data_IF_413237555693
#
_entry.id   IF_413237555693
#
_cell.length_a   1.000
_cell.length_b   1.000
_cell.length_c   1.000
_cell.angle_alpha   90.00
_cell.angle_beta   90.00
_cell.angle_gamma   90.00
#
_symmetry.space_group_name_H-M   'P 1'
#
loop_
_entity.id
_entity.type
_entity.pdbx_description
1 polymer ?
#
# COMPACT_ATOMS: atom_id res chain seq x y z
N UNK A 1 26.00 -37.69 16.66
CA UNK A 1 25.03 -38.87 16.73
C UNK A 1 24.33 -38.79 15.12
N UNK A 2 24.65 -39.26 13.62
CA UNK A 2 23.89 -39.12 12.31
C UNK A 2 22.93 -40.34 12.83
N UNK A 3 22.09 -40.13 12.54
CA UNK A 3 20.53 -40.69 12.29
C UNK A 3 20.39 -40.42 10.94
N UNK A 4 20.54 -40.57 10.17
CA UNK A 4 19.62 -40.80 8.43
C UNK A 4 18.46 -40.34 8.66
N UNK A 5 17.87 -39.15 8.34
CA UNK A 5 16.62 -38.74 8.23
C UNK A 5 15.35 -39.95 7.85
N UNK A 6 14.29 -40.29 8.33
CA UNK A 6 13.50 -41.20 7.56
C UNK A 6 12.31 -40.00 6.44
N UNK A 7 11.82 -40.63 5.70
CA UNK A 7 10.57 -39.60 5.21
C UNK A 7 9.41 -40.67 4.73
N UNK A 8 8.48 -39.47 5.05
CA UNK A 8 7.15 -40.12 4.11
C UNK A 8 6.73 -39.50 3.19
N UNK A 9 6.03 -40.06 2.63
CA UNK A 9 5.43 -38.93 1.17
C UNK A 9 3.98 -39.53 1.04
N UNK A 10 3.31 -38.77 1.64
CA UNK A 10 1.78 -38.20 1.18
C UNK A 10 1.21 -36.74 0.14
N UNK A 11 0.26 -37.43 -0.59
CA UNK A 11 -0.54 -36.93 -1.54
C UNK A 11 -1.71 -36.14 -0.84
N UNK A 12 -1.83 -34.79 -0.99
CA UNK A 12 -3.19 -33.49 -0.44
C UNK A 12 -3.74 -33.19 -1.56
N UNK A 13 -4.78 -33.14 -1.87
CA UNK A 13 -5.33 -32.17 -2.84
C UNK A 13 -5.90 -31.05 -1.96
N UNK A 14 -5.97 -29.65 -2.15
CA UNK A 14 -6.31 -28.24 -1.83
C UNK A 14 -7.32 -28.02 -1.36
N UNK A 15 -8.24 -29.05 -1.40
CA UNK A 15 -10.13 -29.03 -0.65
C UNK A 15 -10.04 -29.15 0.35
N UNK A 16 -10.66 -28.76 1.37
CA UNK A 16 -10.63 -27.92 2.87
C UNK A 16 -10.74 -29.43 3.43
N UNK A 17 -11.43 -30.60 3.15
CA UNK A 17 -11.57 -31.54 3.95
C UNK A 17 -9.91 -33.10 3.74
N UNK A 18 -9.64 -32.35 2.39
CA UNK A 18 -8.09 -32.91 2.33
C UNK A 18 -6.43 -31.92 3.62
N UNK A 19 -6.75 -30.81 2.79
CA UNK A 19 -6.40 -30.30 4.31
C UNK A 19 -6.27 -30.42 5.59
N UNK A 20 -7.77 -30.64 6.17
CA UNK A 20 -7.95 -31.17 7.59
C UNK A 20 -7.82 -32.89 7.46
N UNK A 21 -7.51 -33.77 6.50
CA UNK A 21 -6.90 -35.22 6.37
C UNK A 21 -5.36 -34.60 6.64
N UNK A 22 -4.86 -34.01 6.31
CA UNK A 22 -3.20 -33.14 6.62
C UNK A 22 -2.87 -32.80 7.75
N UNK A 23 -3.92 -31.75 7.96
CA UNK A 23 -3.84 -31.63 9.53
C UNK A 23 -3.91 -32.75 10.45
N UNK A 24 -4.61 -33.68 10.36
CA UNK A 24 -4.56 -35.05 11.46
C UNK A 24 -3.73 -35.82 10.86
N UNK A 25 -2.61 -36.18 10.09
CA UNK A 25 -2.13 -36.36 9.53
C UNK A 25 -0.78 -36.45 9.85
N UNK A 26 -0.24 -34.69 10.05
CA UNK A 26 0.59 -34.35 11.07
C UNK A 26 0.62 -34.60 12.28
N UNK A 27 -0.46 -34.42 13.09
CA UNK A 27 -0.35 -34.35 14.92
C UNK A 27 -0.43 -35.92 15.21
N UNK A 28 -1.30 -37.11 14.01
CA UNK A 28 -1.00 -38.18 14.18
C UNK A 28 0.76 -38.36 14.47
N UNK A 29 1.12 -38.03 13.52
CA UNK A 29 2.86 -38.44 13.37
C UNK A 29 3.66 -37.34 14.07
N UNK A 30 3.21 -36.57 15.32
CA UNK A 30 3.73 -35.56 16.35
C UNK A 30 4.11 -34.58 15.21
N UNK A 31 4.66 -34.63 14.08
CA UNK A 31 4.81 -32.94 13.71
C UNK A 31 3.90 -31.79 13.27
N UNK A 32 5.22 -31.10 14.18
CA UNK A 32 4.24 -29.82 14.76
C UNK A 32 4.71 -28.61 13.97
N UNK A 33 5.91 -28.89 13.14
CA UNK A 33 6.13 -27.51 12.09
C UNK A 33 6.28 -27.96 10.58
N UNK A 34 5.83 -27.39 10.29
CA UNK A 34 5.39 -27.11 8.22
C UNK A 34 5.98 -25.57 7.44
N UNK A 35 6.71 -26.41 7.05
CA UNK A 35 7.56 -25.21 6.01
C UNK A 35 6.78 -25.03 4.19
N UNK A 36 6.07 -23.85 3.90
CA UNK A 36 5.48 -24.09 2.43
C UNK A 36 6.17 -22.64 2.09
N UNK A 37 6.43 -22.76 0.74
CA UNK A 37 6.42 -21.67 -0.15
C UNK A 37 5.50 -20.43 -0.17
N UNK A 38 5.72 -19.13 -0.44
CA UNK A 38 5.31 -18.91 -1.02
C UNK A 38 4.19 -18.05 -2.31
N UNK A 39 4.25 -19.26 -2.93
CA UNK A 39 4.13 -18.81 -4.57
C UNK A 39 2.58 -19.03 -4.26
N UNK A 40 2.48 -17.64 -5.36
CA UNK A 40 1.29 -16.85 -5.24
C UNK A 40 -0.02 -16.23 -3.67
N UNK A 41 -0.86 -16.78 -4.02
CA UNK A 41 -1.78 -16.98 -2.53
C UNK A 41 -2.01 -18.30 -2.24
N UNK A 42 -1.97 -19.57 -3.33
CA UNK A 42 -2.26 -21.12 -2.57
C UNK A 42 -2.00 -21.50 -1.77
N UNK A 43 -0.77 -20.62 -0.66
CA UNK A 43 -0.60 -21.41 0.91
C UNK A 43 -1.76 -20.51 1.56
N UNK A 44 -2.21 -19.87 1.05
CA UNK A 44 -3.19 -18.59 2.56
C UNK A 44 -4.25 -19.91 3.13
N UNK A 45 -5.07 -20.63 2.17
CA UNK A 45 -5.96 -21.77 2.70
C UNK A 45 -5.61 -22.67 3.59
N UNK A 46 -3.78 -23.34 3.18
CA UNK A 46 -3.46 -24.25 4.47
C UNK A 46 -2.84 -23.25 5.19
N UNK A 47 -2.32 -22.81 5.63
CA UNK A 47 -1.71 -21.77 6.51
C UNK A 47 -3.14 -21.33 7.16
N UNK A 48 -4.69 -20.79 7.09
CA UNK A 48 -5.64 -20.69 7.58
C UNK A 48 -6.33 -21.88 8.31
N UNK A 49 -5.86 -22.62 7.89
CA UNK A 49 -6.45 -24.16 8.16
C UNK A 49 -5.71 -24.96 9.56
N UNK A 50 -4.07 -24.37 9.30
CA UNK A 50 -3.43 -25.36 10.10
C UNK A 50 -2.61 -24.03 11.20
N UNK A 51 -2.94 -23.12 10.96
CA UNK A 51 -2.00 -21.97 12.31
C UNK A 51 -2.68 -22.02 13.12
N UNK A 52 -3.63 -22.84 13.81
CA UNK A 52 -4.29 -23.00 15.46
C UNK A 52 -3.19 -23.89 16.14
N UNK A 53 -3.30 -25.40 15.44
CA UNK A 53 -2.24 -26.34 16.03
C UNK A 53 -0.74 -26.40 15.54
N UNK A 54 -0.63 -26.07 14.27
CA UNK A 54 0.84 -25.95 13.45
C UNK A 54 1.42 -24.95 13.64
N UNK A 55 3.13 -24.94 13.68
CA UNK A 55 3.67 -24.00 13.48
C UNK A 55 4.07 -24.20 12.05
N UNK A 56 3.91 -22.93 11.52
CA UNK A 56 3.39 -22.90 10.17
C UNK A 56 4.61 -21.70 9.63
N UNK A 57 6.18 -22.24 8.71
CA UNK A 57 6.81 -20.84 8.29
C UNK A 57 6.73 -21.45 6.77
N UNK A 58 6.45 -19.50 6.39
CA UNK A 58 5.91 -19.64 4.95
C UNK A 58 7.58 -18.94 4.32
N UNK A 59 7.91 -19.50 3.50
CA UNK A 59 9.20 -19.41 3.07
C UNK A 59 9.62 -18.58 1.84
N UNK A 60 10.46 -17.48 1.44
CA UNK A 60 10.40 -16.85 0.26
C UNK A 60 10.80 -18.22 -0.89
N UNK A 61 10.60 -18.04 -2.06
CA UNK A 61 11.03 -19.03 -3.39
C UNK A 61 12.42 -18.56 -3.46
N UNK A 62 12.53 -17.55 -3.18
CA UNK A 62 14.35 -17.17 -3.88
C UNK A 62 14.99 -17.28 -2.62
N UNK A 63 15.29 -18.19 -1.71
CA UNK A 63 15.96 -19.09 -0.66
C UNK A 63 15.62 -20.16 -0.31
N UNK A 64 14.45 -20.33 -1.18
CA UNK A 64 14.23 -22.22 -1.05
C UNK A 64 14.09 -22.66 -2.39
N UNK A 65 14.92 -21.80 -3.43
CA UNK A 65 14.62 -22.70 -4.69
C UNK A 65 15.76 -23.60 -5.09
N UNK A 66 15.64 -24.78 -5.51
CA UNK A 66 16.79 -25.78 -5.75
C UNK A 66 17.64 -25.76 -6.76
N UNK A 67 18.62 -26.03 -6.98
CA UNK A 67 19.40 -25.93 -8.08
C UNK A 67 18.98 -26.97 -9.54
N UNK A 68 19.41 -26.19 -10.12
CA UNK A 68 18.79 -26.17 -11.86
C UNK A 68 18.89 -28.22 -11.62
N UNK A 69 17.57 -28.14 -12.01
CA UNK A 69 17.29 -29.83 -12.52
C UNK A 69 15.89 -30.44 -13.08
N UNK A 70 15.57 -31.39 -13.28
CA UNK A 70 14.47 -31.63 -13.43
C UNK A 70 13.16 -31.60 -11.88
N UNK A 71 12.46 -30.42 -12.14
CA UNK A 71 11.53 -30.00 -11.36
C UNK A 71 10.40 -31.44 -11.47
N UNK A 72 10.66 -31.65 -9.90
CA UNK A 72 9.02 -32.79 -9.20
C UNK A 72 8.75 -32.07 -8.20
N UNK A 73 7.53 -32.23 -7.87
CA UNK A 73 7.09 -31.47 -6.50
C UNK A 73 7.45 -32.20 -5.43
N UNK A 74 7.96 -34.11 -5.34
CA UNK A 74 8.13 -34.34 -4.77
C UNK A 74 10.00 -33.95 -4.16
N UNK A 75 10.57 -33.75 -5.06
CA UNK A 75 12.01 -33.58 -4.50
C UNK A 75 12.52 -32.11 -4.12
N UNK A 76 11.00 -31.05 -4.78
CA UNK A 76 11.34 -29.68 -4.40
C UNK A 76 10.50 -29.89 -2.57
N UNK A 77 9.37 -30.33 -2.57
CA UNK A 77 9.03 -30.43 -0.76
C UNK A 77 10.23 -31.72 -0.19
N UNK A 78 11.13 -32.13 -0.42
CA UNK A 78 11.77 -33.09 0.24
C UNK A 78 12.93 -31.96 0.32
N UNK A 79 13.32 -31.30 -0.68
CA UNK A 79 14.74 -30.40 -0.24
C UNK A 79 14.05 -28.71 0.53
N UNK A 80 13.02 -28.43 0.45
CA UNK A 80 12.17 -27.25 1.30
C UNK A 80 12.33 -28.33 2.99
N UNK A 81 12.13 -29.35 3.32
CA UNK A 81 12.05 -30.15 4.62
C UNK A 81 13.20 -30.11 4.57
N UNK A 82 14.31 -30.56 4.27
CA UNK A 82 16.04 -30.68 4.26
C UNK A 82 16.45 -29.24 4.95
N UNK A 83 16.06 -28.29 4.37
CA UNK A 83 16.83 -26.77 4.38
C UNK A 83 16.02 -26.19 5.55
N UNK A 84 14.64 -26.97 5.91
CA UNK A 84 13.94 -26.27 7.03
C UNK A 84 14.19 -27.33 8.21
N UNK A 85 14.74 -28.15 8.26
CA UNK A 85 14.94 -28.83 9.31
C UNK A 85 16.98 -28.61 9.65
N UNK A 86 17.43 -27.85 8.89
CA UNK A 86 19.01 -27.41 8.97
C UNK A 86 18.48 -26.21 9.71
N UNK A 87 17.43 -25.12 9.97
CA UNK A 87 18.15 -24.13 10.03
C UNK A 87 17.71 -22.83 8.99
N UNK A 88 17.77 -23.47 7.70
CA UNK A 88 18.38 -22.35 6.94
C UNK A 88 17.47 -21.56 6.09
N UNK A 89 15.69 -21.92 6.73
CA UNK A 89 14.87 -21.65 5.83
C UNK A 89 14.56 -20.11 6.85
N UNK A 90 14.59 -18.64 6.60
CA UNK A 90 14.37 -17.50 6.97
C UNK A 90 12.58 -17.64 6.66
N UNK A 91 11.76 -17.83 7.74
CA UNK A 91 10.64 -17.25 7.83
C UNK A 91 9.94 -16.05 7.01
N UNK A 92 8.96 -16.19 6.41
CA UNK A 92 8.23 -14.53 6.36
C UNK A 92 7.57 -14.33 7.11
N UNK A 93 7.34 -13.27 7.62
CA UNK A 93 6.48 -12.59 8.66
C UNK A 93 5.13 -12.54 7.80
N UNK A 94 4.06 -12.98 8.65
CA UNK A 94 2.29 -13.56 8.58
C UNK A 94 2.01 -12.90 9.99
N UNK A 95 1.05 -11.62 9.47
CA UNK A 95 0.33 -10.86 10.84
C UNK A 95 -0.31 -12.05 11.31
N UNK A 96 -0.93 -11.66 12.87
CA UNK A 96 -1.75 -12.48 13.42
C UNK A 96 -3.25 -12.27 12.23
N UNK A 97 -4.54 -13.15 12.39
CA UNK A 97 -5.40 -13.02 11.57
C UNK A 97 -6.48 -11.72 11.83
N UNK A 98 -6.49 -11.07 12.68
CA UNK A 98 -7.26 -9.82 12.45
C UNK A 98 -6.48 -8.74 11.80
N UNK A 99 -5.20 -8.77 12.30
CA UNK A 99 -4.95 -7.62 11.29
C UNK A 99 -4.36 -7.80 9.37
N UNK A 100 -4.19 -9.68 9.30
CA UNK A 100 -4.73 -9.72 8.00
C UNK A 100 -6.04 -9.27 7.43
N UNK A 101 -6.96 -9.96 8.12
CA UNK A 101 -8.32 -8.78 7.57
C UNK A 101 -8.32 -7.18 7.19
N UNK A 102 -7.43 -6.43 8.16
CA UNK A 102 -7.47 -5.23 8.35
C UNK A 102 -6.11 -4.55 7.13
N UNK A 103 -5.76 -5.51 6.92
CA UNK A 103 -4.24 -5.65 5.60
C UNK A 103 -4.98 -5.82 3.77
N UNK A 104 -6.36 -6.61 4.09
CA UNK A 104 -6.78 -6.65 3.05
C UNK A 104 -8.03 -5.48 2.32
N UNK A 105 -8.61 -5.23 3.56
CA UNK A 105 -9.55 -3.82 2.96
C UNK A 105 -8.61 -2.72 2.39
N UNK A 106 -7.35 -2.38 3.71
CA UNK A 106 -6.08 -1.03 3.24
C UNK A 106 -5.87 -1.50 1.47
N UNK A 107 -5.55 -2.63 1.48
CA UNK A 107 -4.53 -3.03 0.11
C UNK A 107 -5.68 -2.58 -1.00
N UNK A 108 -7.12 -3.08 -0.95
CA UNK A 108 -8.38 -3.29 -1.91
C UNK A 108 -8.78 -1.65 -1.86
N UNK A 109 -8.42 -1.06 -1.02
CA UNK A 109 -8.45 0.83 -0.53
C UNK A 109 -7.26 1.46 -1.41
N UNK A 110 -6.54 0.89 -1.37
CA UNK A 110 -5.04 1.54 -2.45
C UNK A 110 -5.53 1.47 -3.66
N UNK A 111 -5.66 -0.03 -4.11
CA UNK A 111 -6.14 0.15 -4.97
C UNK A 111 -7.11 0.80 -6.03
N UNK A 112 -8.74 0.66 -5.33
CA UNK A 112 -9.87 1.74 -5.56
C UNK A 112 -9.25 2.90 -5.75
N UNK A 113 -8.62 3.69 -4.98
CA UNK A 113 -7.91 5.12 -4.75
C UNK A 113 -7.07 5.15 -5.66
N UNK A 114 -6.19 3.94 -6.83
CA UNK A 114 -5.72 4.39 -7.81
C UNK A 114 -6.26 4.15 -9.09
N UNK A 115 -7.36 3.22 -8.73
CA UNK A 115 -8.44 3.16 -10.21
C UNK A 115 -8.75 4.45 -10.26
N UNK A 116 -9.68 4.86 -9.04
CA UNK A 116 -10.33 6.62 -8.99
C UNK A 116 -8.86 7.62 -9.73
N UNK A 117 -8.18 7.50 -9.45
CA UNK A 117 -6.86 8.14 -9.93
C UNK A 117 -7.16 8.71 -10.99
N UNK A 118 -6.48 7.00 -11.73
CA UNK A 118 -7.13 7.13 -13.50
C UNK A 118 -8.07 7.43 -14.02
N UNK A 119 -9.35 7.44 -13.54
CA UNK A 119 -10.88 7.67 -13.93
C UNK A 119 -11.07 9.10 -13.89
N UNK A 120 -10.07 9.58 -12.58
CA UNK A 120 -10.15 11.21 -12.68
C UNK A 120 -9.36 11.69 -14.03
N UNK A 121 -8.19 11.04 -14.35
CA UNK A 121 -7.15 11.14 -15.34
C UNK A 121 -7.69 11.43 -16.92
N UNK A 122 -8.55 10.34 -17.16
CA UNK A 122 -9.41 9.56 -18.13
C UNK A 122 -10.47 10.91 -18.58
N UNK A 123 -10.62 11.26 -17.70
CA UNK A 123 -12.04 12.34 -17.71
C UNK A 123 -11.57 13.77 -18.01
N UNK A 124 -10.58 13.83 -17.62
CA UNK A 124 -9.58 15.32 -17.40
C UNK A 124 -9.51 15.63 -19.26
N UNK A 125 -8.47 14.19 -19.49
CA UNK A 125 -8.27 14.34 -21.26
C UNK A 125 -9.04 13.96 -21.75
N UNK A 126 -10.53 13.45 -21.49
CA UNK A 126 -11.90 13.53 -22.62
C UNK A 126 -12.25 15.22 -22.31
N UNK A 127 -12.24 16.05 -21.54
CA UNK A 127 -12.92 16.85 -21.39
C UNK A 127 -11.75 18.31 -22.29
N UNK A 128 -10.15 17.59 -22.36
CA UNK A 128 -9.15 18.47 -23.04
C UNK A 128 -9.70 17.89 -24.65
N UNK A 129 -9.57 17.06 -24.92
CA UNK A 129 -9.70 16.35 -26.46
C UNK A 129 -11.36 17.19 -26.99
N UNK A 130 -12.33 17.64 -26.23
CA UNK A 130 -13.16 18.55 -26.70
C UNK A 130 -13.17 20.23 -26.55
N UNK A 131 -11.80 20.70 -26.32
CA UNK A 131 -11.88 22.20 -26.11
C UNK A 131 -12.06 22.43 -25.03
N UNK A 132 -12.32 21.89 -23.79
CA UNK A 132 -12.86 22.14 -22.13
C UNK A 132 -11.39 22.12 -21.60
N UNK A 133 -11.16 23.76 -21.43
CA UNK A 133 -10.01 24.19 -20.71
C UNK A 133 -10.12 24.04 -19.24
N UNK A 134 -11.08 24.12 -18.72
CA UNK A 134 -11.57 24.35 -17.63
C UNK A 134 -10.59 23.99 -16.37
N UNK A 135 -9.81 23.17 -16.01
CA UNK A 135 -8.55 22.50 -15.44
C UNK A 135 -7.76 24.06 -15.43
N UNK A 136 -7.89 25.21 -16.67
CA UNK A 136 -6.78 26.11 -16.31
C UNK A 136 -7.17 27.42 -14.90
N UNK A 137 -8.77 27.61 -15.16
CA UNK A 137 -9.14 28.43 -14.09
C UNK A 137 -9.73 28.09 -12.85
N UNK A 138 -9.79 26.93 -12.57
CA UNK A 138 -10.35 25.98 -11.77
C UNK A 138 -9.23 25.04 -10.80
N UNK A 139 -9.05 24.90 -9.46
CA UNK A 139 -8.57 24.38 -8.80
C UNK A 139 -8.55 23.17 -8.95
N UNK A 140 -9.97 22.52 -9.50
CA UNK A 140 -9.98 21.18 -8.96
C UNK A 140 -11.77 21.11 -9.94
N UNK A 141 -11.48 20.55 -11.05
CA UNK A 141 -12.47 20.12 -11.83
C UNK A 141 -13.51 18.88 -11.18
N UNK A 142 -13.15 18.41 -10.11
CA UNK A 142 -14.19 17.65 -9.81
C UNK A 142 -14.98 18.43 -8.90
N UNK A 143 -14.70 19.77 -8.13
CA UNK A 143 -15.18 20.61 -7.68
C UNK A 143 -16.77 21.19 -8.26
N UNK A 144 -17.97 21.85 -6.76
CA UNK A 144 -19.09 21.37 -7.18
C UNK A 144 -19.49 22.55 -8.53
N UNK A 145 -18.76 23.69 -8.48
CA UNK A 145 -19.18 24.48 -9.95
C UNK A 145 -18.62 24.02 -10.95
N UNK A 146 -17.84 23.67 -10.91
CA UNK A 146 -17.12 22.75 -12.75
C UNK A 146 -17.61 21.61 -12.67
N UNK A 147 -18.22 21.36 -11.89
CA UNK A 147 -18.87 19.60 -11.93
C UNK A 147 -19.89 20.03 -13.01
N UNK A 148 -21.37 20.85 -12.17
CA UNK A 148 -22.27 21.76 -12.60
C UNK A 148 -21.99 22.52 -14.22
N UNK A 149 -20.73 22.61 -14.50
CA UNK A 149 -20.30 23.46 -15.52
C UNK A 149 -20.56 22.35 -16.71
N UNK A 150 -19.35 21.24 -16.25
CA UNK A 150 -19.18 20.48 -17.39
C UNK A 150 -20.58 19.47 -17.28
N UNK A 151 -21.56 18.83 -16.41
CA UNK A 151 -22.81 18.24 -16.62
C UNK A 151 -23.65 19.29 -17.16
N UNK A 152 -23.43 20.63 -17.27
CA UNK A 152 -24.65 21.56 -18.83
C UNK A 152 -23.86 21.80 -19.95
N UNK A 153 -22.31 20.93 -20.19
CA UNK A 153 -21.79 21.35 -21.24
C UNK A 153 -22.33 19.81 -22.46
N UNK A 154 -22.10 18.53 -20.83
CA UNK A 154 -22.77 17.53 -21.49
C UNK A 154 -24.04 17.57 -21.95
N UNK A 155 -25.17 18.32 -21.86
CA UNK A 155 -26.73 17.94 -21.55
C UNK A 155 -26.79 18.53 -23.17
N UNK A 156 -26.20 20.10 -23.08
CA UNK A 156 -26.51 20.61 -24.41
C UNK A 156 -26.50 19.68 -25.61
N UNK A 157 -27.37 19.88 -27.22
CA UNK A 157 -27.29 19.26 -27.67
C UNK A 157 -26.66 19.77 -29.31
N UNK A 158 -26.36 21.41 -29.15
CA UNK A 158 -25.40 21.88 -30.30
C UNK A 158 -24.53 22.43 -30.01
N UNK A 159 -23.69 22.21 -28.50
CA UNK A 159 -22.35 22.73 -28.19
C UNK A 159 -22.80 24.44 -28.07
N UNK A 160 -23.42 24.75 -27.43
CA UNK A 160 -24.34 25.89 -27.36
C UNK A 160 -23.55 26.10 -26.28
N UNK A 161 -23.06 27.66 -25.76
CA UNK A 161 -23.53 27.76 -24.21
C UNK A 161 -24.39 29.08 -24.15
N UNK A 162 -24.80 29.16 -22.76
CA UNK A 162 -25.43 30.16 -22.74
C UNK A 162 -24.56 31.13 -20.90
N UNK A 163 -24.24 32.14 -21.75
CA UNK A 163 -23.32 32.98 -20.47
C UNK A 163 -23.82 33.03 -18.57
N UNK A 164 -25.04 33.80 -18.98
CA UNK A 164 -25.86 33.75 -17.45
C UNK A 164 -25.72 32.63 -16.58
N UNK A 165 -26.76 31.22 -17.89
CA UNK A 165 -26.70 30.05 -17.19
C UNK A 165 -25.14 29.32 -16.14
N UNK A 166 -24.20 29.86 -17.07
CA UNK A 166 -22.78 29.33 -16.79
C UNK A 166 -22.31 29.85 -15.56
N UNK A 167 -22.71 31.38 -15.33
CA UNK A 167 -22.33 32.34 -14.40
C UNK A 167 -23.16 31.93 -13.54
N UNK A 168 -24.64 31.53 -12.97
CA UNK A 168 -25.35 30.95 -12.12
C UNK A 168 -24.97 30.17 -11.41
N UNK A 169 -24.31 28.73 -12.13
CA UNK A 169 -23.78 27.78 -11.93
C UNK A 169 -22.62 27.80 -10.96
N UNK A 170 -21.87 29.21 -10.93
CA UNK A 170 -20.60 29.40 -10.15
C UNK A 170 -20.79 29.71 -8.62
N UNK A 171 -20.07 29.30 -7.81
CA UNK A 171 -20.07 29.66 -6.22
C UNK A 171 -18.84 29.85 -5.78
N UNK A 172 -19.20 31.29 -4.92
CA UNK A 172 -17.88 31.73 -4.08
C UNK A 172 -17.20 32.45 -4.92
N UNK A 173 -15.87 32.02 -4.81
CA UNK A 173 -15.02 32.81 -5.90
C UNK A 173 -14.96 32.65 -7.07
N UNK A 174 -15.53 31.51 -7.63
CA UNK A 174 -15.68 31.43 -8.92
C UNK A 174 -16.56 32.36 -9.60
N UNK A 175 -17.30 32.96 -8.96
CA UNK A 175 -18.14 33.95 -9.76
C UNK A 175 -17.25 35.14 -10.05
N UNK A 176 -16.93 35.83 -9.22
CA UNK A 176 -15.41 36.66 -9.72
C UNK A 176 -14.41 36.11 -10.94
N UNK A 177 -14.32 34.96 -11.15
CA UNK A 177 -13.75 34.59 -12.50
C UNK A 177 -14.73 33.88 -13.92
N UNK A 178 -16.18 34.82 -13.65
CA UNK A 178 -16.86 34.10 -14.68
C UNK A 178 -16.32 34.03 -16.03
N UNK A 179 -15.97 35.23 -16.31
CA UNK A 179 -15.56 35.20 -17.87
C UNK A 179 -14.89 34.55 -18.20
N UNK A 180 -13.32 34.78 -17.56
CA UNK A 180 -12.15 33.41 -17.55
C UNK A 180 -12.77 31.66 -17.58
N UNK A 181 -13.82 31.53 -17.24
CA UNK A 181 -14.66 30.36 -16.79
C UNK A 181 -15.45 30.07 -18.12
N UNK A 182 -15.87 31.14 -18.60
CA UNK A 182 -16.74 31.27 -20.02
C UNK A 182 -15.44 31.19 -21.35
N UNK A 183 -14.69 31.98 -21.13
CA UNK A 183 -13.31 31.72 -21.90
C UNK A 183 -13.07 30.02 -22.33
N UNK A 184 -12.60 29.96 -21.05
CA UNK A 184 -12.33 28.44 -20.61
C UNK A 184 -13.03 26.89 -21.89
N UNK A 185 -14.31 27.50 -22.07
CA UNK A 185 -15.18 26.80 -22.78
C UNK A 185 -16.14 27.36 -23.99
N UNK A 186 -15.51 28.04 -23.79
CA UNK A 186 -16.09 28.83 -25.53
C UNK A 186 -15.65 28.26 -26.52
N UNK A 187 -16.29 27.80 -27.19
CA UNK A 187 -16.13 27.57 -28.63
C UNK A 187 -15.65 25.51 -28.35
N UNK A 188 -16.39 25.07 -27.18
CA UNK A 188 -15.75 23.53 -27.29
C UNK A 188 -16.73 22.53 -28.55
N UNK A 189 -16.29 21.00 -28.46
CA UNK A 189 -16.92 20.80 -29.04
C UNK A 189 -17.10 18.96 -28.75
N UNK A 190 -18.29 18.94 -28.75
CA UNK A 190 -18.50 17.30 -27.79
C UNK A 190 -19.51 16.60 -28.64
N UNK A 191 -19.47 16.03 -29.30
CA UNK A 191 -19.97 14.77 -30.34
C UNK A 191 -20.69 14.10 -29.46
N UNK A 192 -22.02 12.90 -29.73
CA UNK A 192 -22.95 12.28 -28.54
C UNK A 192 -22.17 10.95 -28.16
N UNK A 193 -21.52 10.57 -28.79
CA UNK A 193 -20.05 9.59 -28.51
C UNK A 193 -19.44 10.12 -27.54
N UNK A 194 -18.70 11.22 -27.37
CA UNK A 194 -17.63 11.75 -26.02
C UNK A 194 -18.68 12.17 -24.73
N UNK A 195 -19.87 12.29 -25.20
CA UNK A 195 -21.06 12.67 -24.12
C UNK A 195 -21.17 11.46 -23.60
N UNK A 196 -21.65 10.26 -24.40
CA UNK A 196 -21.72 8.85 -23.76
C UNK A 196 -20.80 8.63 -22.87
N UNK A 197 -19.44 8.69 -23.69
CA UNK A 197 -18.45 8.45 -22.51
C UNK A 197 -18.35 8.68 -21.77
N UNK A 198 -18.26 10.19 -21.36
CA UNK A 198 -18.19 10.84 -20.65
C UNK A 198 -18.87 10.33 -19.26
N UNK A 199 -20.43 10.21 -19.38
CA UNK A 199 -21.40 9.66 -18.87
C UNK A 199 -20.95 8.58 -18.17
N UNK A 200 -20.05 7.32 -18.70
CA UNK A 200 -19.99 5.94 -18.12
C UNK A 200 -18.67 6.62 -17.26
N UNK A 201 -17.87 7.47 -17.73
CA UNK A 201 -16.74 7.67 -16.54
C UNK A 201 -17.03 7.75 -15.53
N UNK A 202 -17.87 9.00 -15.50
CA UNK A 202 -18.63 9.74 -13.97
C UNK A 202 -19.25 8.86 -13.54
N UNK A 203 -20.27 7.66 -14.07
CA UNK A 203 -20.86 6.86 -12.84
C UNK A 203 -19.43 5.60 -12.73
N UNK A 204 -18.71 5.39 -13.08
CA UNK A 204 -17.56 4.59 -12.91
C UNK A 204 -17.06 5.11 -11.89
N UNK A 205 -17.09 6.57 -11.61
CA UNK A 205 -16.16 7.46 -10.72
C UNK A 205 -16.53 7.53 -9.33
N UNK A 206 -18.12 7.83 -9.77
CA UNK A 206 -18.80 7.31 -8.84
C UNK A 206 -18.91 6.41 -7.97
N UNK A 207 -19.40 5.46 -8.81
CA UNK A 207 -19.10 3.92 -8.01
C UNK A 207 -17.89 3.40 -7.03
N UNK A 208 -16.79 3.93 -8.07
CA UNK A 208 -15.64 3.70 -6.93
C UNK A 208 -15.80 4.30 -5.83
N UNK A 209 -16.06 6.06 -5.92
CA UNK A 209 -15.90 6.90 -4.68
C UNK A 209 -16.16 6.61 -3.80
N UNK A 210 -17.79 5.82 -3.67
CA UNK A 210 -18.77 5.00 -2.92
C UNK A 210 -18.24 3.61 -2.28
N UNK A 211 -17.64 2.95 -3.21
CA UNK A 211 -17.25 1.49 -2.58
C UNK A 211 -16.24 2.17 -2.02
N UNK A 212 -15.27 3.20 -1.83
CA UNK A 212 -14.04 3.43 -0.60
C UNK A 212 -14.81 4.46 0.65
N UNK A 213 -16.20 4.75 0.47
CA UNK A 213 -16.54 5.15 1.48
C UNK A 213 -16.99 3.55 2.35
N UNK A 214 -17.74 3.04 1.83
CA UNK A 214 -18.19 1.43 2.56
C UNK A 214 -17.02 1.17 3.08
N UNK A 215 -15.79 0.68 2.54
CA UNK A 215 -14.42 -0.02 3.02
C UNK A 215 -14.17 1.19 4.24
N UNK A 216 -14.10 2.67 3.98
CA UNK A 216 -13.65 3.00 5.01
C UNK A 216 -14.54 3.39 6.28
N UNK A 217 -15.71 2.90 6.30
CA UNK A 217 -16.51 2.58 7.05
C UNK A 217 -16.09 0.91 8.20
N UNK A 218 -15.91 0.41 7.22
CA UNK A 218 -15.31 -0.97 7.24
C UNK A 218 -14.38 -1.22 8.40
N UNK A 219 -13.56 -0.42 7.76
CA UNK A 219 -11.51 0.15 8.34
C UNK A 219 -11.85 0.21 9.59
N UNK A 220 -13.28 1.64 9.83
CA UNK A 220 -13.05 2.42 11.06
C UNK A 220 -13.04 0.74 12.24
N UNK A 221 -14.42 -0.28 12.03
CA UNK A 221 -14.61 -0.80 12.59
C UNK A 221 -13.58 -1.36 13.27
N UNK A 222 -12.71 -2.62 12.11
CA UNK A 222 -11.57 -3.32 12.38
C UNK A 222 -10.79 -2.42 12.71
N UNK A 223 -10.42 -1.24 12.55
CA UNK A 223 -9.07 -0.34 13.69
C UNK A 223 -9.28 -0.38 14.96
N UNK A 224 -10.93 -0.40 15.18
CA UNK A 224 -11.18 0.09 16.85
C UNK A 224 -10.52 -1.09 18.23
N UNK A 225 -9.90 -1.93 17.81
CA UNK A 225 -9.14 -2.70 18.61
C UNK A 225 -7.77 -2.29 18.93
N UNK A 226 -7.44 -1.10 18.25
CA UNK A 226 -5.86 -0.75 17.81
C UNK A 226 -5.85 0.88 17.62
N UNK A 227 -7.06 1.35 18.41
CA UNK A 227 -7.64 3.39 18.15
C UNK A 227 -6.31 3.33 18.75
N UNK A 228 -5.67 3.00 20.27
CA UNK A 228 -4.90 3.54 21.02
C UNK A 228 -3.31 3.60 20.15
N UNK A 229 -2.93 2.60 19.16
CA UNK A 229 -1.71 2.81 18.61
C UNK A 229 -1.85 3.62 17.54
N UNK A 230 -3.24 3.95 16.83
CA UNK A 230 -3.33 4.91 15.78
C UNK A 230 -2.86 6.26 16.33
N UNK A 231 -3.59 6.42 17.62
CA UNK A 231 -3.21 7.83 18.35
C UNK A 231 -2.17 8.14 18.55
N UNK A 232 -1.25 6.83 19.21
CA UNK A 232 0.18 7.09 19.50
C UNK A 232 1.15 7.38 17.79
N UNK A 233 0.49 6.84 17.02
CA UNK A 233 1.54 7.05 15.30
C UNK A 233 1.10 8.42 14.91
N UNK A 234 0.06 9.04 15.11
CA UNK A 234 -0.41 10.37 14.77
C UNK A 234 0.34 11.48 15.46
N UNK A 235 1.21 11.04 16.42
CA UNK A 235 2.26 12.11 16.75
C UNK A 235 3.19 12.12 16.14
N UNK A 236 3.28 11.63 15.32
CA UNK A 236 4.39 11.34 14.51
C UNK A 236 3.67 13.03 13.30
N UNK A 237 4.74 13.97 13.03
CA UNK A 237 4.57 14.78 11.73
C UNK A 237 4.33 14.00 10.61
N UNK A 238 3.60 14.20 10.30
CA UNK A 238 2.93 14.19 8.75
C UNK A 238 2.33 12.32 8.87
N UNK A 239 2.16 11.99 9.78
CA UNK A 239 1.50 10.73 10.04
C UNK A 239 -0.17 11.07 10.13
N UNK A 240 -0.89 10.72 9.57
CA UNK A 240 -2.74 10.97 9.93
C UNK A 240 -2.84 9.56 10.29
N UNK A 241 -4.20 9.82 10.38
CA UNK A 241 -5.09 8.70 10.73
C UNK A 241 -5.34 7.59 9.62
N UNK A 242 -5.27 7.96 8.26
CA UNK A 242 -5.09 6.80 7.38
C UNK A 242 -3.79 6.54 7.47
N UNK A 243 -2.97 7.03 7.35
CA UNK A 243 -1.69 6.17 6.89
C UNK A 243 -1.19 5.65 8.64
N UNK A 244 -1.91 5.99 9.44
CA UNK A 244 -1.19 4.39 10.86
C UNK A 244 -2.50 3.59 10.66
N UNK A 245 -3.23 3.43 10.24
CA UNK A 245 -3.84 2.57 9.67
C UNK A 245 -3.58 1.51 8.87
N UNK A 246 -3.15 2.32 7.48
CA UNK A 246 -2.33 1.76 6.82
C UNK A 246 -0.79 1.01 7.07
N UNK A 247 -0.33 1.48 8.46
CA UNK A 247 1.28 0.91 8.75
C UNK A 247 0.71 0.15 9.44
N UNK A 248 -0.17 -0.23 10.97
CA UNK A 248 -0.87 -0.87 11.35
C UNK A 248 -1.07 -2.39 10.52
N UNK A 249 -2.18 -1.98 9.39
CA UNK A 249 -2.38 -3.20 9.08
C UNK A 249 -0.82 -3.99 8.13
N UNK A 250 -0.20 -3.24 7.76
CA UNK A 250 1.18 -3.83 7.27
C UNK A 250 2.01 -4.36 8.08
N UNK A 251 2.14 -3.99 9.57
CA UNK A 251 3.06 -4.52 10.35
C UNK A 251 2.58 -5.13 11.88
N UNK A 252 1.38 -4.60 12.05
CA UNK A 252 1.22 -5.27 13.50
C UNK A 252 1.39 -4.05 13.92
N UNK A 253 0.68 -4.20 15.48
CA UNK A 253 1.19 -3.26 17.23
C UNK A 253 2.27 -3.93 17.59
N UNK A 254 2.81 -5.42 17.50
CA UNK A 254 3.33 -6.17 17.99
C UNK A 254 4.84 -6.17 17.38
N UNK A 255 5.86 -5.66 17.65
CA UNK A 255 6.89 -5.75 17.27
C UNK A 255 8.32 -6.84 17.90
N UNK A 256 7.44 -7.59 18.38
CA UNK A 256 8.44 -8.91 18.80
C UNK A 256 8.93 -9.85 17.49
N UNK A 257 7.91 -9.64 16.21
CA UNK A 257 8.82 -10.82 15.20
C UNK A 257 9.79 -9.99 14.53
N UNK A 258 10.24 -8.65 14.86
CA UNK A 258 11.17 -7.52 14.29
C UNK A 258 12.33 -7.38 15.42
N UNK A 259 13.57 -8.00 15.53
CA UNK A 259 14.50 -7.84 16.50
C UNK A 259 14.89 -6.58 17.01
N UNK A 260 15.01 -5.28 16.27
CA UNK A 260 15.08 -4.59 16.05
C UNK A 260 14.49 -3.54 14.52
N UNK A 261 14.65 -2.03 14.60
CA UNK A 261 14.05 -1.27 13.84
C UNK A 261 14.59 -1.36 12.20
N UNK A 262 16.27 -1.93 12.74
CA UNK A 262 16.73 -1.94 11.05
C UNK A 262 16.47 -3.12 10.39
N UNK A 263 16.09 -4.05 11.07
CA UNK A 263 15.34 -5.78 10.84
C UNK A 263 13.89 -4.84 9.64
N UNK A 264 12.84 -4.31 10.44
CA UNK A 264 11.91 -3.71 10.11
C UNK A 264 11.97 -3.27 8.79
N UNK A 265 12.85 -1.74 8.98
CA UNK A 265 13.49 -0.38 7.40
C UNK A 265 13.76 -2.04 6.48
N UNK A 266 14.15 -2.97 6.54
CA UNK A 266 14.72 -3.80 5.89
C UNK A 266 13.84 -4.54 5.07
N UNK A 267 13.10 -4.94 5.91
CA UNK A 267 11.51 -5.44 5.49
C UNK A 267 10.70 -4.89 4.82
N UNK A 268 10.62 -3.32 4.84
CA UNK A 268 9.77 -2.74 4.36
C UNK A 268 10.53 -2.02 2.89
N UNK A 269 11.49 -2.44 2.70
CA UNK A 269 12.29 -2.36 1.82
C UNK A 269 12.90 -0.64 1.50
N UNK A 270 13.41 -0.31 2.79
CA UNK A 270 13.82 1.35 2.63
C UNK A 270 15.14 1.37 3.25
N UNK A 271 15.82 -0.15 3.01
CA UNK A 271 17.31 0.10 3.29
C UNK A 271 17.95 -0.13 1.49
N UNK A 272 19.03 0.54 1.36
CA UNK A 272 20.32 -0.26 0.26
C UNK A 272 20.06 -1.79 0.38
N UNK A 273 19.91 -2.46 -0.76
CA UNK A 273 20.31 -4.14 -1.24
C UNK A 273 21.42 -4.07 -0.84
N UNK A 274 21.67 -5.21 -0.44
CA UNK A 274 23.33 -5.63 -0.38
C UNK A 274 24.23 -6.16 -1.98
N UNK A 275 24.02 -5.28 -2.17
CA UNK A 275 24.96 -6.02 -3.56
C UNK A 275 26.32 -5.45 -4.06
N UNK A 276 26.92 -6.31 -3.70
CA UNK A 276 28.56 -6.36 -3.34
C UNK A 276 29.51 -7.11 -3.39
N UNK A 277 30.01 -7.43 -4.61
CA UNK A 277 31.29 -8.44 -4.68
C UNK A 277 32.54 -7.76 -4.62
N UNK A 278 33.60 -8.64 -4.26
CA UNK A 278 35.06 -8.71 -4.08
C UNK A 278 35.21 -6.90 -3.80
N UNK A 279 34.47 -6.73 -2.99
CA UNK A 279 34.65 -5.24 -2.09
C UNK A 279 34.16 -3.92 -3.39
N UNK A 280 33.23 -4.47 -4.25
CA UNK A 280 32.85 -3.46 -5.27
C UNK A 280 31.05 -3.18 -5.39
N UNK A 281 30.77 -2.58 -4.34
CA UNK A 281 29.36 -1.99 -4.73
C UNK A 281 28.41 -2.08 -6.33
N UNK A 282 28.17 -2.96 -6.46
CA UNK A 282 27.33 -3.11 -7.61
C UNK A 282 25.94 -2.63 -7.74
N UNK A 283 25.71 -2.00 -6.38
CA UNK A 283 24.18 -1.13 -6.60
C UNK A 283 23.87 -0.79 -4.89
N UNK A 284 23.29 0.32 -5.10
CA UNK A 284 22.55 1.27 -3.89
C UNK A 284 21.60 1.40 -3.91
N UNK A 285 20.90 0.76 -4.52
CA UNK A 285 19.08 0.81 -5.03
C UNK A 285 18.53 -0.05 -3.82
N UNK A 286 17.43 0.89 -3.43
CA UNK A 286 16.82 0.03 -2.14
C UNK A 286 15.78 -1.38 -2.90
N UNK A 287 15.46 -2.01 -2.09
CA UNK A 287 14.88 -3.65 -2.51
C UNK A 287 13.55 -3.28 -2.88
N UNK A 288 12.90 -4.22 -4.06
CA UNK A 288 11.32 -3.69 -4.09
C UNK A 288 10.21 -4.43 -3.32
N UNK A 289 10.75 -4.95 -1.97
CA UNK A 289 9.75 -5.05 -1.07
C UNK A 289 8.95 -3.70 -0.26
N UNK A 290 7.78 -4.45 0.38
CA UNK A 290 7.01 -2.96 1.08
C UNK A 290 6.41 -2.22 -0.01
N UNK A 291 5.65 -2.96 -1.34
CA UNK A 291 4.84 -2.48 -2.06
C UNK A 291 3.96 -1.78 -1.25
N UNK A 292 3.01 -2.04 -0.46
CA UNK A 292 2.05 -0.71 0.32
C UNK A 292 2.36 -0.11 1.04
N UNK A 293 3.19 -0.11 2.11
CA UNK A 293 4.09 0.01 3.00
C UNK A 293 4.93 1.46 3.02
N UNK A 294 5.48 0.95 1.66
CA UNK A 294 6.96 1.72 1.43
C UNK A 294 6.57 3.59 0.98
N UNK A 295 5.10 3.23 -0.38
CA UNK A 295 3.82 4.29 -0.68
C UNK A 295 3.65 5.28 0.24
N UNK A 296 3.43 4.32 1.66
CA UNK A 296 2.67 5.37 2.59
C UNK A 296 3.29 6.30 3.41
N UNK A 297 4.75 5.05 3.28
CA UNK A 297 5.73 6.42 4.49
C UNK A 297 6.50 7.24 3.49
N UNK A 298 6.40 7.07 2.35
CA UNK A 298 6.94 8.10 1.23
C UNK A 298 6.32 9.45 1.63
N UNK A 299 4.69 9.39 1.20
CA UNK A 299 3.59 10.34 1.46
C UNK A 299 3.98 10.90 2.61
N UNK A 300 3.84 9.78 4.10
CA UNK A 300 4.20 10.56 5.40
C UNK A 300 5.68 11.13 4.97
N UNK A 301 6.86 11.03 4.72
CA UNK A 301 7.52 11.69 4.49
C UNK A 301 7.38 13.20 4.01
N UNK A 302 7.13 12.64 2.72
CA UNK A 302 6.60 14.43 2.11
C UNK A 302 6.10 14.99 2.63
N UNK A 303 4.61 14.61 3.41
CA UNK A 303 4.10 15.73 4.02
C UNK A 303 4.80 16.21 6.02
N UNK A 304 5.47 14.99 6.54
CA UNK A 304 6.44 15.48 7.53
C UNK A 304 7.41 16.85 7.47
N UNK A 305 8.52 16.84 6.25
CA UNK A 305 9.25 17.67 5.36
C UNK A 305 8.62 18.85 5.08
N UNK A 306 6.91 18.99 4.98
CA UNK A 306 6.29 20.18 4.67
C UNK A 306 5.53 20.79 6.02
N UNK A 307 5.83 20.27 7.24
CA UNK A 307 5.22 20.76 8.17
C UNK A 307 5.70 21.87 8.77
N UNK A 308 4.92 22.75 8.69
CA UNK A 308 5.85 23.86 9.91
C UNK A 308 5.54 23.68 11.05
N UNK A 309 4.58 22.85 12.11
CA UNK A 309 4.63 22.42 13.27
C UNK A 309 5.76 21.58 13.94
N UNK A 310 6.77 21.61 13.23
CA UNK A 310 7.69 20.27 13.41
C UNK A 310 8.90 20.34 12.20
N UNK A 311 10.09 21.35 12.75
CA UNK A 311 10.82 21.48 12.16
C UNK A 311 12.02 20.66 11.98
N UNK A 312 11.82 19.41 12.56
CA UNK A 312 12.85 18.38 13.06
C UNK A 312 12.85 17.56 11.64
N UNK A 313 12.02 17.14 11.38
CA UNK A 313 12.14 16.31 9.86
C UNK A 313 12.43 17.28 8.29
N UNK A 314 11.84 18.51 8.56
CA UNK A 314 12.19 19.40 7.38
C UNK A 314 13.89 19.52 7.78
N UNK A 315 14.77 19.72 8.46
CA UNK A 315 16.15 20.33 8.71
C UNK A 315 17.17 19.00 8.73
N UNK A 316 16.59 17.98 8.96
CA UNK A 316 17.08 16.52 8.48
C UNK A 316 17.13 16.02 7.24
N UNK A 317 15.91 16.46 6.23
CA UNK A 317 15.83 16.35 5.05
C UNK A 317 16.60 17.18 4.17
N UNK A 318 16.86 18.57 4.54
CA UNK A 318 17.62 19.81 3.46
C UNK A 318 19.12 19.29 4.15
N UNK A 319 19.59 18.93 4.91
CA UNK A 319 20.90 18.25 5.20
C UNK A 319 21.11 17.09 4.27
N UNK A 320 20.03 16.13 4.79
CA UNK A 320 20.58 15.26 3.12
C UNK A 320 20.27 15.37 1.96
N UNK A 321 19.49 16.38 1.20
CA UNK A 321 19.15 16.78 0.27
C UNK A 321 20.39 17.56 -0.16
N UNK A 322 21.16 18.22 0.30
CA UNK A 322 22.39 19.08 0.09
C UNK A 322 23.28 18.31 -0.71
N UNK A 323 23.64 17.02 -0.46
CA UNK A 323 24.49 15.50 -0.49
C UNK A 323 24.05 14.34 -1.42
N UNK A 324 22.54 14.14 -0.48
CA UNK A 324 22.53 12.66 -1.86
C UNK A 324 21.37 12.94 -2.87
N UNK A 325 20.36 14.30 -2.95
CA UNK A 325 19.27 14.76 -3.77
C UNK A 325 18.07 14.36 -2.94
N UNK A 326 17.22 14.70 -3.65
CA UNK A 326 15.34 14.93 -3.20
C UNK A 326 15.42 13.88 -3.27
N UNK A 327 15.30 12.34 -3.51
CA UNK A 327 14.91 11.41 -4.17
C UNK A 327 15.18 10.45 -2.82
N UNK A 328 16.47 10.46 -2.56
CA UNK A 328 17.17 9.65 -1.62
C UNK A 328 17.08 10.54 0.14
N UNK A 329 16.45 11.58 -0.28
CA UNK A 329 16.53 12.42 1.46
C UNK A 329 15.20 11.99 1.86
N UNK A 330 14.33 11.43 1.19
CA UNK A 330 12.87 11.51 1.12
C UNK A 330 12.75 10.07 1.81
N UNK A 331 13.46 9.16 1.55
CA UNK A 331 13.66 7.83 1.67
C UNK A 331 14.44 7.55 2.93
N UNK A 332 15.38 8.44 2.96
CA UNK A 332 15.99 8.57 4.51
C UNK A 332 15.04 8.93 5.80
N UNK A 333 14.08 10.38 5.34
CA UNK A 333 12.91 10.29 6.16
C UNK A 333 12.19 9.38 5.87
N UNK A 334 11.65 8.65 4.96
CA UNK A 334 10.34 7.80 5.52
C UNK A 334 10.79 6.58 6.48
N UNK A 335 12.19 6.33 6.34
CA UNK A 335 13.09 5.36 6.95
C UNK A 335 12.90 5.83 8.73
N UNK A 336 13.53 6.95 8.77
CA UNK A 336 13.10 7.79 9.99
C UNK A 336 12.07 7.45 10.72
N UNK A 337 11.34 7.90 9.81
CA UNK A 337 9.73 7.76 10.69
C UNK A 337 9.26 6.68 10.98
N UNK A 338 9.72 5.50 9.91
CA UNK A 338 9.53 4.16 10.10
C UNK A 338 10.54 3.34 11.59
N UNK A 339 11.25 3.79 11.60
CA UNK A 339 12.16 3.86 13.04
C UNK A 339 11.40 3.89 14.15
N UNK A 340 10.71 5.51 13.86
CA UNK A 340 9.86 6.10 14.88
C UNK A 340 8.53 5.24 15.48
N UNK A 341 8.25 4.60 14.49
CA UNK A 341 7.25 3.79 14.24
C UNK A 341 7.53 2.55 15.51
N UNK A 342 8.42 2.08 14.68
CA UNK A 342 8.74 0.64 15.60
C UNK A 342 8.82 1.27 17.22
N UNK A 343 9.82 2.50 17.66
CA UNK A 343 9.61 2.39 18.87
C UNK A 343 8.33 3.00 19.95
N UNK A 344 7.87 3.48 18.90
CA UNK A 344 6.49 4.42 19.70
C UNK A 344 5.75 2.31 20.04
N UNK A 345 5.44 1.72 19.09
CA UNK A 345 4.71 0.31 19.09
C UNK A 345 5.72 -0.63 20.12
N UNK A 346 6.85 -0.26 20.49
CA UNK A 346 7.50 -0.89 21.55
C UNK A 346 7.21 -0.35 22.54
N UNK A 347 7.26 0.89 22.69
CA UNK A 347 7.44 1.39 24.15
C UNK A 347 6.35 1.92 24.71
N UNK A 348 4.99 2.38 23.86
CA UNK A 348 3.73 2.61 24.03
C UNK A 348 3.93 4.21 24.42
N UNK A 349 4.74 4.73 24.03
CA UNK A 349 5.25 6.58 23.70
C UNK A 349 4.75 7.03 23.04
N UNK A 350 4.69 8.37 23.35
CA UNK A 350 4.22 9.34 22.49
C UNK A 350 5.90 9.56 21.37
N UNK A 351 5.22 10.50 20.19
CA UNK A 351 6.69 10.74 19.41
C UNK A 351 7.49 12.17 20.02
N UNK A 352 8.47 11.98 20.25
CA UNK A 352 9.62 13.03 20.95
C UNK A 352 10.56 13.15 19.85
N UNK A 353 10.54 14.35 19.52
CA UNK A 353 12.08 14.62 18.39
C UNK A 353 13.33 14.34 19.16
N UNK A 354 14.30 13.48 18.88
CA UNK A 354 15.49 13.38 19.55
C UNK A 354 16.12 14.36 19.18
N UNK A 355 16.96 15.43 20.22
CA UNK A 355 17.37 17.11 20.06
C UNK A 355 18.37 16.96 19.34
N UNK A 356 17.72 18.25 17.80
CA UNK A 356 18.39 18.45 17.15
C UNK A 356 20.04 18.95 17.45
N UNK A 357 20.85 18.41 17.68
CA UNK A 357 22.48 18.52 18.11
C UNK A 357 22.79 19.78 17.21
N UNK A 358 22.70 20.95 17.63
CA UNK A 358 22.83 22.04 17.32
C UNK A 358 24.29 22.15 16.15
#
# INVERSE_FOLDING_TARGET
SGVEPSYQKKRFSTFNNSILQFKHWLIENQCRDVCMDSTGKYWVPVFNLLEDDINVTIANPKWVKAVKGNKDDTKDSKWIGNLFRLGLVPGSYIPCKPIRILREFTRYRYKLTSCRTSEKNRYQNALTVCNVALDSVVSDIFGKSATSVIDYLIEQSDNSINHEEIASRLLRSLKKKSDSVIESIEGYQMTDSQKYRMRLVRAHLDYITSTINDIDTMLDSLIAPYENAVQLLCTIPGVDRNSAITVISEIGTDMTPFSNSKRLCCWAGLTPGNNESAGKKKSVRITRAGIYLKPALVQVAHAAVKSDNSPYYKQKYERIMKRRGKKRAIIAIARMILTAIYQILSTGEVWTPTEVYK
#
